data_IF_732416370171
#
_entry.id   IF_732416370171
#
_cell.length_a   1.000
_cell.length_b   1.000
_cell.length_c   1.000
_cell.angle_alpha   90.00
_cell.angle_beta   90.00
_cell.angle_gamma   90.00
#
_symmetry.space_group_name_H-M   'P 1'
#
loop_
_entity.id
_entity.type
_entity.pdbx_description
1 polymer ?
#
# COMPACT_ATOMS: atom_id res chain seq x y z
N UNK A 1 -19.81 8.89 11.29
CA UNK A 1 -19.84 7.48 10.79
C UNK A 1 -18.96 6.70 10.93
N UNK A 2 -18.57 5.60 11.25
CA UNK A 2 -17.39 4.62 10.85
C UNK A 2 -17.52 4.32 9.12
N UNK A 3 -16.79 4.28 8.35
CA UNK A 3 -17.10 3.76 7.15
C UNK A 3 -16.83 2.43 7.21
N UNK A 4 -17.93 1.63 6.20
CA UNK A 4 -17.31 0.11 6.47
C UNK A 4 -16.08 -0.08 5.46
N UNK A 5 -15.15 -1.48 5.19
CA UNK A 5 -14.44 -1.62 4.46
C UNK A 5 -14.56 -1.17 3.39
N UNK A 6 -15.73 -1.55 2.64
CA UNK A 6 -15.79 -1.62 1.09
C UNK A 6 -16.17 -0.12 0.41
N UNK A 7 -16.66 0.72 1.66
CA UNK A 7 -16.49 2.18 1.43
C UNK A 7 -14.92 2.84 1.42
N UNK A 8 -14.12 2.76 2.41
CA UNK A 8 -12.91 2.92 2.24
C UNK A 8 -12.25 2.46 1.05
N UNK A 9 -12.16 1.22 0.72
CA UNK A 9 -11.79 0.84 -0.33
C UNK A 9 -11.89 1.57 -1.86
N UNK A 10 -13.16 1.79 -2.20
CA UNK A 10 -13.90 2.50 -3.18
C UNK A 10 -13.18 4.18 -3.49
N UNK A 11 -13.33 4.52 -1.93
CA UNK A 11 -12.56 6.08 -1.83
C UNK A 11 -11.09 5.54 -2.43
N UNK A 12 -10.22 4.94 -1.77
CA UNK A 12 -9.24 4.64 -2.04
C UNK A 12 -8.32 4.31 -3.30
N UNK A 13 -9.38 3.43 -3.95
CA UNK A 13 -9.14 3.23 -5.41
C UNK A 13 -9.44 4.48 -6.40
N UNK A 14 -10.45 4.88 -6.06
CA UNK A 14 -10.57 6.13 -6.72
C UNK A 14 -10.04 7.32 -7.06
N UNK A 15 -9.40 7.67 -5.64
CA UNK A 15 -8.09 8.36 -5.68
C UNK A 15 -7.09 8.13 -6.11
N UNK A 16 -6.69 6.77 -5.90
CA UNK A 16 -5.08 6.25 -6.94
C UNK A 16 -5.16 6.15 -8.15
N UNK A 17 -6.23 6.17 -9.10
CA UNK A 17 -6.67 6.30 -10.58
C UNK A 17 -6.80 7.95 -10.69
N UNK A 18 -7.13 8.59 -10.04
CA UNK A 18 -7.08 9.88 -10.33
C UNK A 18 -5.59 10.84 -10.08
N UNK A 19 -4.93 9.78 -8.95
CA UNK A 19 -3.58 10.48 -8.78
C UNK A 19 -2.28 9.95 -9.90
N UNK A 20 -2.89 8.64 -10.56
CA UNK A 20 -2.07 8.19 -11.04
C UNK A 20 -1.55 7.99 -12.42
N UNK A 21 -0.81 8.38 -13.12
CA UNK A 21 -0.57 8.30 -14.97
C UNK A 21 -1.25 7.16 -15.81
N UNK A 22 -1.54 6.99 -16.56
CA UNK A 22 -2.14 5.53 -17.09
C UNK A 22 -0.69 5.86 -18.21
N UNK A 23 -0.26 4.25 -18.95
CA UNK A 23 -0.92 2.98 -18.42
C UNK A 23 -0.35 2.37 -17.23
N UNK A 24 -1.38 2.00 -16.17
CA UNK A 24 -0.74 1.20 -15.18
C UNK A 24 -0.24 -0.03 -15.17
N UNK A 25 -0.62 -0.60 -15.80
CA UNK A 25 0.53 -1.98 -16.58
C UNK A 25 1.93 -1.64 -16.77
N UNK A 26 2.22 -0.64 -17.07
CA UNK A 26 3.75 -0.26 -17.03
C UNK A 26 4.81 -0.06 -15.96
N UNK A 27 3.75 -0.26 -14.73
CA UNK A 27 4.49 -0.63 -13.90
C UNK A 27 5.34 -1.76 -12.86
N UNK A 28 6.58 -1.80 -12.31
CA UNK A 28 7.01 -2.96 -12.07
C UNK A 28 6.67 -3.63 -11.17
N UNK A 29 6.19 -2.79 -9.96
CA UNK A 29 6.27 -3.67 -8.74
C UNK A 29 5.14 -3.49 -8.28
N UNK A 30 4.42 -2.07 -8.55
CA UNK A 30 3.22 -1.17 -7.89
C UNK A 30 1.86 -1.93 -8.79
N UNK A 31 0.73 -1.87 -7.77
CA UNK A 31 -0.10 -2.45 -8.25
C UNK A 31 -1.55 -1.89 -7.44
N UNK A 32 -2.90 -1.68 -7.81
CA UNK A 32 -3.95 -1.47 -6.91
C UNK A 32 -5.04 -2.58 -7.46
N UNK A 33 -6.27 -2.58 -6.33
CA UNK A 33 -7.06 -3.91 -6.54
C UNK A 33 -8.09 -3.39 -6.48
N UNK A 34 -9.09 -3.83 -7.56
CA UNK A 34 -10.36 -3.88 -7.22
C UNK A 34 -11.12 -5.21 -6.46
N UNK A 35 -10.66 -6.14 -6.57
CA UNK A 35 -10.45 -6.68 -5.64
C UNK A 35 -9.78 -7.86 -5.12
N UNK A 36 -9.89 -8.45 -3.66
CA UNK A 36 -8.96 -9.72 -3.83
C UNK A 36 -8.93 -10.46 -4.42
N UNK A 37 -9.38 -11.16 -5.58
CA UNK A 37 -9.34 -12.43 -6.28
C UNK A 37 -7.98 -11.74 -7.16
N UNK A 38 -8.16 -10.74 -7.85
CA UNK A 38 -6.76 -10.16 -8.82
C UNK A 38 -5.57 -10.42 -8.12
N UNK A 39 -5.60 -9.55 -6.60
CA UNK A 39 -4.52 -10.17 -5.84
C UNK A 39 -3.84 -11.26 -5.84
N UNK A 40 -4.52 -12.43 -4.98
CA UNK A 40 -4.11 -13.85 -4.62
C UNK A 40 -4.12 -14.77 -6.20
N UNK A 41 -4.67 -14.37 -7.44
CA UNK A 41 -4.34 -14.83 -8.77
C UNK A 41 -2.81 -14.29 -9.16
N UNK A 42 -2.85 -13.42 -8.82
CA UNK A 42 -1.38 -12.75 -9.07
C UNK A 42 0.05 -12.83 -8.31
N UNK A 43 -0.44 -13.10 -7.21
CA UNK A 43 0.51 -13.51 -6.19
C UNK A 43 0.23 -14.73 -5.17
N UNK A 44 0.11 -15.65 -6.09
CA UNK A 44 -0.61 -17.36 -5.07
C UNK A 44 0.70 -17.32 -3.82
N UNK A 45 1.87 -17.08 -4.10
CA UNK A 45 3.14 -17.63 -2.92
C UNK A 45 2.66 -16.74 -1.71
N UNK A 46 2.20 -15.69 -1.82
CA UNK A 46 2.14 -14.08 -0.61
C UNK A 46 1.02 -14.86 -0.01
N UNK A 47 1.37 -15.45 1.03
CA UNK A 47 0.27 -15.49 2.10
C UNK A 47 -0.14 -14.34 3.07
N UNK A 48 -1.50 -13.97 3.04
CA UNK A 48 -1.82 -13.00 3.93
C UNK A 48 -3.07 -13.35 4.45
N UNK A 49 -3.38 -13.08 5.95
CA UNK A 49 -4.81 -13.53 6.82
C UNK A 49 -5.33 -11.75 6.46
N UNK A 50 -6.59 -11.62 6.03
CA UNK A 50 -7.18 -10.92 5.89
C UNK A 50 -8.55 -11.34 7.43
N UNK A 51 -8.87 -10.06 7.75
CA UNK A 51 -9.92 -10.19 8.65
C UNK A 51 -11.10 -9.63 8.54
N UNK A 52 -12.24 -10.74 8.63
CA UNK A 52 -13.71 -10.31 7.89
C UNK A 52 -13.82 -9.69 6.81
N UNK A 53 -14.65 -8.55 6.44
CA UNK A 53 -14.46 -7.61 5.44
C UNK A 53 -13.68 -7.18 4.63
N UNK A 54 -12.23 -7.39 5.47
CA UNK A 54 -10.99 -6.62 4.61
C UNK A 54 -10.53 -6.59 3.36
N UNK A 55 -10.47 -5.47 2.84
CA UNK A 55 -10.27 -5.82 1.09
C UNK A 55 -8.43 -5.15 1.20
N UNK A 56 -8.28 -5.86 -0.29
CA UNK A 56 -6.40 -5.00 -0.55
C UNK A 56 -7.38 -3.98 -1.39
N UNK A 57 -6.40 -3.01 -0.64
CA UNK A 57 -6.19 -1.97 -1.90
C UNK A 57 -5.21 -1.96 -3.03
N UNK A 58 -3.98 -2.14 -2.55
CA UNK A 58 -2.67 -1.69 -3.19
C UNK A 58 -1.51 -2.35 -2.56
N UNK A 59 -0.35 -2.50 -3.70
CA UNK A 59 0.87 -2.99 -2.88
C UNK A 59 2.13 -2.40 -3.88
N UNK A 60 3.13 -2.96 -3.11
CA UNK A 60 4.43 -2.95 -3.98
C UNK A 60 5.40 -4.25 -3.78
N UNK A 61 5.42 -5.36 -5.17
CA UNK A 61 6.13 -6.48 -4.60
C UNK A 61 7.38 -6.53 -5.38
N UNK A 62 8.19 -6.18 -4.19
CA UNK A 62 9.97 -6.54 -5.30
C UNK A 62 9.88 -8.16 -5.71
N UNK A 63 10.17 -8.67 -4.50
CA UNK A 63 9.93 -10.10 -4.90
C UNK A 63 9.43 -10.81 -3.38
N UNK A 64 9.55 -12.30 -3.64
CA UNK A 64 9.02 -13.16 -1.69
C UNK A 64 9.22 -12.68 -0.79
N UNK A 65 10.68 -11.81 -0.69
CA UNK A 65 11.28 -11.26 0.58
C UNK A 65 11.50 -10.15 1.02
N UNK A 66 10.76 -9.31 -0.01
CA UNK A 66 10.29 -7.66 0.06
C UNK A 66 9.13 -6.97 -0.78
N UNK A 67 7.81 -6.71 0.08
CA UNK A 67 7.15 -6.11 -0.29
C UNK A 67 6.22 -4.94 1.07
N UNK A 68 5.30 -4.59 0.33
CA UNK A 68 4.57 -4.01 1.06
C UNK A 68 2.79 -4.25 0.63
N UNK A 69 2.09 -4.58 1.43
CA UNK A 69 0.94 -4.35 1.03
C UNK A 69 -0.30 -3.48 1.83
N UNK A 70 -1.11 -3.07 1.60
CA UNK A 70 -1.95 -1.84 1.91
C UNK A 70 -3.58 -2.69 2.06
N UNK A 71 -4.48 -2.89 2.64
CA UNK A 71 -5.61 -3.25 2.95
C UNK A 71 -6.13 -2.18 3.59
N UNK A 72 -7.66 -2.42 3.96
CA UNK A 72 -8.47 -1.16 4.12
C UNK A 72 -8.29 -1.07 5.49
N UNK A 73 -7.45 -1.76 6.37
CA UNK A 73 -7.82 -1.87 8.03
C UNK A 73 -5.86 -2.19 8.23
N UNK A 74 -5.36 -2.49 7.38
CA UNK A 74 -3.51 -2.93 8.11
C UNK A 74 -2.05 -2.65 6.91
N UNK A 75 -1.76 -2.13 7.18
CA UNK A 75 -0.53 -1.84 6.24
C UNK A 75 0.31 -3.35 6.66
N UNK A 76 1.04 -4.02 6.07
CA UNK A 76 1.60 -5.47 5.90
C UNK A 76 3.27 -5.21 5.32
N UNK A 77 3.75 -5.30 5.45
CA UNK A 77 5.37 -4.76 4.76
C UNK A 77 6.40 -6.40 5.42
N UNK A 78 7.11 -6.60 4.46
CA UNK A 78 7.85 -7.70 4.54
C UNK A 78 8.80 -7.21 4.18
N UNK A 79 10.54 -7.19 5.10
CA UNK A 79 11.58 -6.35 4.36
C UNK A 79 12.52 -7.03 4.78
N UNK A 80 13.62 -7.97 4.37
CA UNK A 80 14.52 -8.65 4.31
C UNK A 80 14.09 -10.08 5.04
N UNK A 81 12.50 -10.52 4.19
CA UNK A 81 12.26 -11.59 5.34
C UNK A 81 11.53 -11.41 6.29
N UNK A 82 11.72 -10.19 6.68
CA UNK A 82 10.91 -9.78 8.41
C UNK A 82 9.65 -9.29 8.20
N UNK A 83 8.40 -10.15 8.52
CA UNK A 83 6.99 -9.45 8.72
C UNK A 83 6.56 -8.17 9.88
N UNK A 84 6.56 -7.59 9.48
CA UNK A 84 5.42 -6.41 10.42
C UNK A 84 4.50 -6.14 9.93
N UNK A 85 3.30 -5.98 10.47
CA UNK A 85 2.12 -5.37 10.30
C UNK A 85 1.23 -4.43 11.34
N UNK A 86 0.87 -3.34 10.94
CA UNK A 86 0.00 -2.89 11.96
C UNK A 86 -1.30 -1.83 11.38
N UNK A 87 -2.41 -1.77 12.07
CA UNK A 87 -3.33 -1.73 11.87
C UNK A 87 -3.31 0.00 11.69
N UNK A 88 -3.67 0.29 10.79
CA UNK A 88 -3.87 1.60 10.43
C UNK A 88 -5.10 2.97 10.99
N UNK A 89 -5.52 1.98 11.64
CA UNK A 89 -6.24 3.24 12.77
C UNK A 89 -5.89 4.15 13.33
N UNK A 90 -6.22 5.42 13.10
CA UNK A 90 -5.45 6.27 14.04
C UNK A 90 -3.82 6.83 13.47
N UNK A 91 -3.44 5.71 12.46
CA UNK A 91 -2.03 6.20 12.17
C UNK A 91 -1.40 7.32 11.57
N UNK A 92 -0.63 8.38 11.79
CA UNK A 92 -0.08 8.86 11.14
C UNK A 92 1.04 9.18 9.61
N UNK A 93 0.62 9.80 8.69
CA UNK A 93 1.53 9.95 7.64
C UNK A 93 2.81 10.66 7.75
N UNK A 94 4.08 9.90 7.59
CA UNK A 94 5.18 11.08 7.43
C UNK A 94 5.66 10.98 5.99
N UNK A 95 7.05 10.30 6.07
CA UNK A 95 8.04 10.47 4.92
C UNK A 95 7.93 9.50 3.45
N UNK A 96 7.82 10.38 2.58
CA UNK A 96 7.87 9.39 1.24
C UNK A 96 9.23 9.18 0.62
N UNK A 97 10.58 9.48 0.90
CA UNK A 97 11.81 9.41 0.86
C UNK A 97 12.05 10.15 -0.56
N UNK A 98 13.02 8.96 -1.24
CA UNK A 98 13.13 10.12 -3.09
C UNK A 98 11.87 9.21 -3.66
N UNK A 99 10.83 9.16 -3.22
CA UNK A 99 9.80 8.71 -4.23
C UNK A 99 9.75 9.11 -6.24
N UNK A 100 10.64 10.33 -6.13
CA UNK A 100 10.57 10.73 -7.77
C UNK A 100 11.79 9.92 -8.27
N UNK A 101 12.28 8.91 -7.44
CA UNK A 101 13.73 8.36 -7.95
C UNK A 101 14.83 9.24 -8.89
N UNK A 102 14.92 10.00 -8.31
CA UNK A 102 16.37 10.51 -8.49
C UNK A 102 17.38 9.98 -7.91
N UNK A 103 18.58 9.45 -9.66
CA UNK A 103 19.44 8.87 -8.82
C UNK A 103 19.38 7.67 -9.54
N UNK A 104 18.39 6.95 -10.19
CA UNK A 104 17.77 5.97 -10.87
C UNK A 104 17.48 5.09 -9.76
N UNK A 105 17.25 5.27 -8.46
CA UNK A 105 16.54 4.36 -7.46
C UNK A 105 15.26 3.83 -7.92
N UNK A 106 14.88 2.95 -7.95
CA UNK A 106 14.01 1.61 -8.33
C UNK A 106 12.78 2.20 -7.25
N UNK A 107 13.28 2.09 -5.79
CA UNK A 107 12.35 1.92 -5.17
C UNK A 107 12.83 2.95 -3.70
N UNK A 108 11.64 3.50 -2.95
CA UNK A 108 12.03 4.06 -1.52
C UNK A 108 11.28 3.52 -0.61
N UNK A 109 11.10 3.83 0.66
CA UNK A 109 10.52 3.67 2.03
C UNK A 109 9.56 5.03 2.24
N UNK A 110 8.15 5.02 2.28
CA UNK A 110 7.86 5.61 2.84
C UNK A 110 7.36 5.28 4.38
N UNK A 111 6.32 6.33 4.98
CA UNK A 111 6.96 6.15 6.44
C UNK A 111 5.77 6.42 7.25
N UNK A 112 4.83 5.56 8.35
CA UNK A 112 3.74 6.10 8.63
C UNK A 112 4.10 5.85 10.48
N UNK A 113 3.58 6.69 11.13
CA UNK A 113 3.55 5.88 12.51
C UNK A 113 2.14 5.72 12.91
N UNK A 114 2.01 4.21 13.63
CA UNK A 114 0.89 3.72 14.08
C UNK A 114 0.48 3.96 15.63
N UNK A 115 -0.46 3.90 15.63
CA UNK A 115 -1.50 4.72 16.88
C UNK A 115 -0.13 4.41 18.50
N UNK A 116 0.52 3.41 18.62
CA UNK A 116 1.36 2.68 19.27
C UNK A 116 2.73 3.79 19.58
N UNK A 117 2.59 4.90 18.51
CA UNK A 117 3.86 5.23 18.47
C UNK A 117 4.61 4.77 17.42
N UNK A 118 4.74 3.36 16.96
CA UNK A 118 5.78 2.63 15.93
C UNK A 118 5.57 3.11 14.44
N UNK A 119 7.27 3.51 14.77
CA UNK A 119 7.47 3.86 12.97
C UNK A 119 6.75 2.45 12.03
N UNK A 120 6.92 2.27 11.30
CA UNK A 120 6.14 1.61 9.89
C UNK A 120 7.11 1.98 9.16
N UNK A 121 7.48 1.25 8.13
CA UNK A 121 8.12 1.44 6.76
C UNK A 121 7.00 0.66 5.75
N UNK A 122 7.42 1.55 4.76
CA UNK A 122 6.62 0.73 3.45
C UNK A 122 7.42 0.73 1.95
N UNK A 123 7.27 -0.16 1.28
CA UNK A 123 8.25 0.11 0.02
C UNK A 123 6.92 0.94 -1.13
N UNK A 124 7.51 1.93 -1.53
CA UNK A 124 7.00 2.93 -3.00
C UNK A 124 7.85 2.38 -4.13
N UNK A 125 7.48 2.10 -5.22
CA UNK A 125 8.35 1.93 -6.53
C UNK A 125 8.35 3.82 -6.80
N UNK A 126 9.61 4.06 -7.58
CA UNK A 126 9.64 5.63 -7.68
C UNK A 126 9.17 6.07 -8.68
N UNK A 127 8.96 7.12 -9.08
CA UNK A 127 8.43 7.53 -10.45
C UNK A 127 6.88 7.85 -10.75
N UNK A 128 5.95 7.35 -11.75
CA UNK A 128 4.82 7.53 -12.06
C UNK A 128 4.19 6.46 -11.06
N UNK A 129 4.53 5.81 -10.79
CA UNK A 129 4.20 4.25 -9.64
C UNK A 129 3.86 4.38 -8.44
N UNK A 130 5.17 5.75 -7.63
CA UNK A 130 4.73 5.91 -6.54
C UNK A 130 3.24 6.29 -5.92
N UNK A 131 2.87 7.14 -6.93
CA UNK A 131 1.22 7.36 -6.69
C UNK A 131 0.11 6.27 -6.00
N UNK A 132 0.75 4.96 -6.51
CA UNK A 132 -0.22 3.59 -6.08
C UNK A 132 -0.40 3.88 -4.69
N UNK A 133 0.79 3.78 -3.97
CA UNK A 133 1.42 3.79 -2.32
C UNK A 133 1.17 5.18 -1.47
N UNK A 134 1.74 6.36 -2.41
CA UNK A 134 1.65 7.28 -1.48
C UNK A 134 -0.24 7.60 -1.23
N UNK A 135 -0.60 7.23 -2.83
CA UNK A 135 -2.82 8.13 -2.67
C UNK A 135 -3.02 7.12 -1.47
N UNK A 136 -2.82 5.57 -1.90
CA UNK A 136 -3.46 4.36 -1.12
C UNK A 136 -3.61 5.06 0.19
N UNK A 137 -2.47 4.95 0.72
CA UNK A 137 -1.92 5.30 2.56
C UNK A 137 -2.36 6.00 2.98
N UNK A 138 -2.34 7.57 2.38
CA UNK A 138 -2.48 8.91 2.87
C UNK A 138 -4.38 8.72 2.53
N UNK A 139 -4.78 8.32 1.82
CA UNK A 139 -5.97 8.44 1.85
C UNK A 139 -6.89 7.81 3.01
N UNK A 140 -6.18 5.90 2.86
CA UNK A 140 -6.61 5.09 3.93
C UNK A 140 -6.26 6.24 5.40
N UNK A 141 -5.45 6.90 5.57
CA UNK A 141 -5.31 7.09 6.96
C UNK A 141 -6.16 8.58 7.09
N UNK A 142 -6.61 9.24 6.12
CA UNK A 142 -7.17 10.40 5.99
C UNK A 142 -8.75 9.89 6.68
N UNK A 143 -9.78 9.20 6.05
CA UNK A 143 -10.88 8.68 6.33
C UNK A 143 -11.14 7.42 7.16
N UNK A 144 -9.87 6.93 8.07
CA UNK A 144 -10.16 5.95 9.15
C UNK A 144 -10.20 6.66 10.44
#
# INVERSE_FOLDING_TARGET
MKKTDQSKHNICISKIKRSTIKPYDDFQWAKFYEDNHSFFNAYPDISIQLNGEELLICSTIINSDNYSILTTQKLITLENGILESGFIIHAKNELYGNFKGYGNEKYTFGKIILENGKTMKYFIETGKASMIMISGVKTLIQIT
#
